data_IF_083991674631
#
_entry.id   IF_083991674631
#
_cell.length_a   1.000
_cell.length_b   1.000
_cell.length_c   1.000
_cell.angle_alpha   90.00
_cell.angle_beta   90.00
_cell.angle_gamma   90.00
#
_symmetry.space_group_name_H-M   'P 1'
#
loop_
_entity.id
_entity.type
_entity.pdbx_description
1 polymer ?
#
# COMPACT_ATOMS: atom_id res chain seq x y z
N UNK A 1 -7.50 10.00 1.89
CA UNK A 1 -7.23 10.12 0.32
C UNK A 1 -8.14 11.40 -0.44
N UNK A 2 -8.96 11.16 -0.20
CA UNK A 2 -10.16 12.84 -0.31
C UNK A 2 -9.62 13.94 -0.65
N UNK A 3 -9.18 14.53 0.62
CA UNK A 3 -8.20 15.84 0.59
C UNK A 3 -7.37 15.37 -0.40
N UNK A 4 -7.18 14.83 -1.15
CA UNK A 4 -5.31 15.25 -1.53
C UNK A 4 -5.68 15.46 -2.79
N UNK A 5 -7.28 15.02 -3.56
CA UNK A 5 -7.67 14.98 -4.75
C UNK A 5 -6.85 14.47 -5.60
N UNK A 6 -6.30 13.07 -5.32
CA UNK A 6 -5.24 11.98 -6.56
C UNK A 6 -6.30 11.79 -7.80
N UNK A 7 -5.36 11.81 -8.76
CA UNK A 7 -5.78 11.43 -10.08
C UNK A 7 -5.63 9.69 -10.01
N UNK A 8 -5.65 9.72 -11.66
CA UNK A 8 -5.47 7.76 -11.61
C UNK A 8 -4.10 7.60 -11.21
N UNK A 9 -3.37 8.68 -12.19
CA UNK A 9 -1.93 8.35 -12.11
C UNK A 9 -1.09 8.32 -11.05
N UNK A 10 -1.26 8.89 -10.07
CA UNK A 10 -1.34 9.26 -8.34
C UNK A 10 -1.62 7.81 -8.00
N UNK A 11 -2.69 7.70 -8.19
CA UNK A 11 -3.29 6.03 -7.86
C UNK A 11 -2.30 5.29 -7.82
N UNK A 12 -2.45 4.97 -9.34
CA UNK A 12 -1.61 4.04 -10.35
C UNK A 12 0.08 4.05 -9.52
N UNK A 13 0.53 4.87 -9.42
CA UNK A 13 1.64 5.15 -9.04
C UNK A 13 1.91 4.47 -7.12
N UNK A 14 1.28 5.12 -6.62
CA UNK A 14 0.88 4.60 -5.09
C UNK A 14 1.22 3.20 -5.03
N UNK A 15 -0.43 2.67 -5.68
CA UNK A 15 -0.34 1.20 -5.73
C UNK A 15 0.80 0.23 -6.20
N UNK A 16 1.52 0.68 -7.39
CA UNK A 16 2.88 0.03 -7.39
C UNK A 16 3.61 -0.13 -6.28
N UNK A 17 4.12 1.19 -5.90
CA UNK A 17 4.71 1.62 -4.73
C UNK A 17 4.82 0.74 -3.57
N UNK A 18 2.77 0.18 -3.19
CA UNK A 18 2.74 -0.39 -2.19
C UNK A 18 2.62 -1.94 -2.63
N UNK A 19 2.72 -2.34 -3.63
CA UNK A 19 3.00 -3.61 -4.29
C UNK A 19 4.33 -4.03 -4.38
N UNK A 20 5.08 -3.33 -4.78
CA UNK A 20 6.95 -3.55 -4.44
C UNK A 20 7.42 -2.89 -2.78
N UNK A 21 6.67 -3.50 -1.72
CA UNK A 21 7.37 -3.51 -0.55
C UNK A 21 8.49 -4.83 -0.55
N UNK A 22 9.54 -4.28 -0.32
CA UNK A 22 10.36 -5.40 0.91
C UNK A 22 10.42 -5.39 2.33
N UNK A 23 9.69 -5.11 3.15
CA UNK A 23 9.08 -5.35 4.16
C UNK A 23 8.17 -6.25 4.20
N UNK A 24 7.51 -6.63 3.26
CA UNK A 24 6.44 -8.37 3.47
C UNK A 24 6.83 -9.16 3.77
N UNK A 25 6.02 -9.98 4.36
CA UNK A 25 6.54 -11.33 4.85
C UNK A 25 7.00 -12.37 3.72
N UNK A 26 7.79 -13.39 3.96
CA UNK A 26 8.00 -14.14 3.13
C UNK A 26 9.22 -13.53 2.16
N UNK A 27 9.33 -12.34 1.39
CA UNK A 27 10.62 -11.60 0.19
C UNK A 27 11.58 -12.66 0.53
N UNK A 28 11.93 -13.22 -0.47
CA UNK A 28 13.32 -14.01 -0.76
C UNK A 28 14.28 -12.79 -1.34
N UNK A 29 13.67 -11.76 -1.93
CA UNK A 29 15.39 -10.66 -2.46
C UNK A 29 14.56 -9.31 -1.91
N UNK A 30 14.98 -8.99 -1.32
CA UNK A 30 14.30 -7.87 -0.61
C UNK A 30 15.18 -6.66 -2.09
N UNK A 31 16.22 -6.28 -2.30
CA UNK A 31 17.20 -5.73 -2.52
C UNK A 31 16.90 -5.11 -4.07
N UNK A 32 16.16 -6.58 -4.77
CA UNK A 32 15.64 -6.48 -6.22
C UNK A 32 14.29 -5.87 -6.26
N UNK A 33 13.31 -6.14 -5.21
CA UNK A 33 11.89 -5.69 -4.80
C UNK A 33 12.43 -4.20 -4.99
N UNK A 34 13.44 -3.73 -3.80
CA UNK A 34 13.57 -2.06 -3.75
C UNK A 34 13.93 -1.25 -4.83
N UNK A 35 14.99 -2.57 -5.49
CA UNK A 35 15.31 -1.95 -7.11
C UNK A 35 14.22 -1.45 -7.93
N UNK A 36 13.22 -2.55 -8.34
CA UNK A 36 11.54 -2.48 -8.82
C UNK A 36 10.96 -1.48 -8.74
N UNK A 37 10.86 -0.94 -6.98
CA UNK A 37 10.38 -0.25 -6.52
C UNK A 37 10.57 1.74 -6.87
N UNK A 38 12.04 1.95 -6.97
CA UNK A 38 12.57 2.66 -6.59
C UNK A 38 12.16 3.49 -8.32
N UNK A 39 11.81 3.29 -9.36
CA UNK A 39 11.70 3.82 -10.51
C UNK A 39 10.06 4.51 -10.34
N UNK A 40 9.25 3.48 -9.65
CA UNK A 40 7.92 4.52 -9.26
C UNK A 40 8.03 5.69 -8.32
N UNK A 41 8.23 5.41 -7.36
CA UNK A 41 8.78 6.70 -6.33
C UNK A 41 9.30 7.75 -6.95
N UNK A 42 10.04 7.75 -7.82
CA UNK A 42 11.15 8.75 -8.69
C UNK A 42 9.86 9.53 -9.94
N UNK A 43 9.32 8.51 -10.44
CA UNK A 43 8.24 8.85 -11.51
C UNK A 43 6.61 9.85 -10.78
N UNK A 44 6.90 9.18 -9.38
CA UNK A 44 5.69 9.89 -8.43
C UNK A 44 6.53 11.60 -7.96
N UNK A 45 7.16 11.47 -7.80
CA UNK A 45 8.62 12.65 -7.68
C UNK A 45 8.10 13.53 -8.50
N UNK A 46 8.14 13.02 -9.87
CA UNK A 46 8.38 14.13 -11.38
C UNK A 46 6.70 14.38 -11.38
N UNK A 47 5.78 13.79 -11.67
CA UNK A 47 4.93 13.75 -12.00
C UNK A 47 3.88 14.92 -11.20
N UNK A 48 3.88 14.59 -9.61
CA UNK A 48 3.76 15.64 -8.74
C UNK A 48 4.02 16.67 -8.60
N UNK A 49 5.72 17.21 -8.82
CA UNK A 49 6.14 18.01 -9.57
C UNK A 49 5.90 19.06 -10.63
N UNK A 50 5.19 18.30 -11.52
CA UNK A 50 5.12 19.12 -12.67
C UNK A 50 3.79 19.23 -12.68
N UNK A 51 2.79 18.71 -12.17
CA UNK A 51 1.43 18.74 -12.23
C UNK A 51 0.83 19.58 -11.21
N UNK A 52 1.89 19.48 -10.41
CA UNK A 52 1.38 20.63 -8.81
C UNK A 52 2.88 21.52 -8.42
N UNK A 53 3.43 22.41 -8.77
CA UNK A 53 4.61 22.76 -8.97
C UNK A 53 4.56 23.53 -7.52
N UNK A 54 3.34 23.81 -7.01
CA UNK A 54 3.20 25.13 -5.94
C UNK A 54 2.62 24.37 -4.57
N UNK A 55 2.42 22.42 -4.73
CA UNK A 55 2.55 22.04 -3.60
C UNK A 55 3.60 21.43 -3.30
N UNK A 56 4.80 21.65 -2.86
CA UNK A 56 5.84 21.33 -2.87
C UNK A 56 5.79 19.86 -1.45
N UNK A 57 4.47 19.78 -0.68
CA UNK A 57 4.50 18.96 0.11
C UNK A 57 3.35 17.58 0.15
N UNK A 58 3.32 17.94 -1.67
CA UNK A 58 2.03 17.10 -1.51
C UNK A 58 3.15 15.44 -1.69
N UNK A 59 3.93 15.03 -2.36
CA UNK A 59 4.88 13.97 -2.59
C UNK A 59 4.83 13.06 -1.32
N UNK A 60 5.33 13.93 0.15
CA UNK A 60 5.79 13.41 1.04
C UNK A 60 4.52 13.38 1.52
N UNK A 61 3.29 14.08 1.56
CA UNK A 61 1.84 13.92 2.11
C UNK A 61 1.50 12.72 1.51
N UNK A 62 1.83 12.12 0.19
CA UNK A 62 1.29 10.67 -0.61
C UNK A 62 2.14 9.96 0.03
N UNK A 63 3.37 10.10 0.24
CA UNK A 63 4.12 8.64 1.23
C UNK A 63 3.54 8.38 2.54
N UNK A 64 3.36 9.66 2.99
CA UNK A 64 2.68 9.25 4.42
C UNK A 64 1.62 8.52 4.82
N UNK A 65 0.56 8.59 3.25
CA UNK A 65 -0.18 7.26 3.18
C UNK A 65 -0.07 6.16 3.12
N UNK A 66 1.27 5.37 2.67
CA UNK A 66 1.54 4.12 2.57
C UNK A 66 1.77 3.86 3.49
N UNK A 67 2.28 4.57 4.61
CA UNK A 67 2.63 4.45 6.10
C UNK A 67 0.91 3.90 7.24
N UNK A 68 0.39 5.20 7.13
CA UNK A 68 -1.16 4.90 7.16
C UNK A 68 -2.04 3.44 6.76
N UNK A 69 -1.61 2.87 5.84
CA UNK A 69 -2.56 1.78 5.21
C UNK A 69 -1.63 0.53 5.39
N UNK A 70 -0.39 0.44 6.04
CA UNK A 70 0.36 -0.48 6.91
C UNK A 70 -0.74 -0.49 8.49
N UNK A 71 -1.05 0.73 9.43
CA UNK A 71 -1.69 0.71 10.24
C UNK A 71 -3.52 0.06 10.29
N UNK A 72 -3.60 0.49 8.64
CA UNK A 72 -4.84 -0.07 8.40
C UNK A 72 -4.77 -1.55 8.45
N UNK A 73 -3.55 -2.30 7.54
CA UNK A 73 -3.70 -3.40 7.73
C UNK A 73 -3.51 -4.35 8.59
N UNK A 74 -2.93 -3.91 9.90
CA UNK A 74 -2.87 -4.39 11.16
C UNK A 74 -4.29 -4.35 11.76
N UNK A 75 -5.38 -3.39 11.73
CA UNK A 75 -6.41 -3.04 12.26
C UNK A 75 -7.49 -4.02 11.65
N UNK A 76 -7.35 -4.12 10.27
CA UNK A 76 -7.88 -5.87 9.32
C UNK A 76 -7.78 -6.91 9.32
N UNK A 77 -6.12 -7.24 10.02
CA UNK A 77 -5.92 -8.41 10.42
C UNK A 77 -6.82 -8.83 12.28
N UNK A 78 -6.87 -7.81 12.82
CA UNK A 78 -7.83 -8.01 14.36
C UNK A 78 -9.10 -8.45 13.94
N UNK A 79 -9.72 -7.84 12.73
CA UNK A 79 -11.04 -8.05 12.00
C UNK A 79 -11.14 -9.18 12.06
N UNK A 80 -10.18 -9.89 11.05
CA UNK A 80 -10.52 -11.22 10.57
C UNK A 80 -10.10 -11.87 11.52
N UNK A 81 -9.36 -11.89 12.59
CA UNK A 81 -9.39 -12.47 13.58
C UNK A 81 -10.54 -12.93 14.61
N UNK A 82 -11.19 -11.15 14.67
CA UNK A 82 -12.75 -11.58 15.41
C UNK A 82 -13.51 -12.56 14.61
N UNK A 83 -13.69 -12.48 13.26
CA UNK A 83 -14.69 -12.99 12.46
C UNK A 83 -14.39 -14.71 12.50
N UNK A 84 -13.06 -15.21 12.67
CA UNK A 84 -12.84 -16.08 13.01
C UNK A 84 -13.65 -16.74 14.46
N UNK A 85 -13.65 -15.64 15.57
CA UNK A 85 -13.91 -16.41 16.87
C UNK A 85 -15.25 -16.25 16.76
N UNK A 86 -15.97 -15.89 15.88
CA UNK A 86 -17.54 -15.81 15.52
C UNK A 86 -17.88 -16.85 14.67
N UNK A 87 -16.90 -17.77 14.38
CA UNK A 87 -17.25 -18.93 13.24
C UNK A 87 -17.99 -18.56 12.13
N UNK A 88 -17.83 -16.99 11.59
CA UNK A 88 -18.08 -16.63 10.11
C UNK A 88 -16.95 -17.11 9.42
N UNK A 89 -17.25 -17.78 8.45
CA UNK A 89 -16.60 -18.48 7.12
C UNK A 89 -16.26 -17.36 6.03
N UNK A 90 -15.04 -17.08 5.78
CA UNK A 90 -14.82 -16.43 4.49
C UNK A 90 -14.87 -17.28 3.49
N UNK A 91 -15.25 -16.37 1.97
CA UNK A 91 -15.10 -17.08 1.23
C UNK A 91 -13.75 -17.65 0.57
N UNK A 92 -13.39 -18.65 -0.18
CA UNK A 92 -11.90 -19.63 -0.25
C UNK A 92 -10.68 -18.52 -0.42
N UNK A 93 -11.01 -17.81 -1.32
CA UNK A 93 -9.70 -17.18 -2.07
C UNK A 93 -9.68 -16.22 -1.00
N UNK A 94 -10.73 -15.57 -0.14
CA UNK A 94 -10.31 -14.60 0.66
C UNK A 94 -9.45 -15.10 2.19
N UNK A 95 -10.00 -16.74 2.44
CA UNK A 95 -9.64 -17.26 3.52
C UNK A 95 -7.79 -17.57 3.16
N UNK A 96 -7.51 -17.38 1.99
CA UNK A 96 -6.59 -17.76 1.52
C UNK A 96 -5.16 -16.54 1.57
N UNK A 97 -5.87 -15.80 1.19
CA UNK A 97 -5.13 -13.79 1.02
C UNK A 97 -4.49 -13.20 2.66
N UNK A 98 -5.89 -13.62 3.81
CA UNK A 98 -5.84 -13.20 4.81
C UNK A 98 -5.45 -14.23 5.61
N UNK A 99 -4.77 -15.50 5.49
CA UNK A 99 -4.19 -16.31 6.28
C UNK A 99 -5.41 -16.99 7.24
N UNK A 100 -6.07 -17.08 7.17
CA UNK A 100 -7.73 -17.76 7.95
C UNK A 100 -7.40 -19.20 8.49
N UNK A 101 -6.08 -19.67 7.84
CA UNK A 101 -5.91 -21.24 8.31
C UNK A 101 -4.64 -21.64 9.33
N UNK A 102 -4.56 -20.46 9.82
CA UNK A 102 -3.62 -21.05 11.34
C UNK A 102 -4.21 -20.41 12.74
#
# INVERSE_FOLDING_TARGET
>A
MRRLGLDDAEYALLIAINIFSADRPNVQEPSRVEALQQPYVEALLSYTRIKRPQDQLRFPRMLMKLVSLRTLSSVHSEQVFALRLQDKKLPPLLSEIWDVHE
#
